data_IF_133911990282
#
_entry.id   IF_133911990282
#
_cell.length_a   1.000
_cell.length_b   1.000
_cell.length_c   1.000
_cell.angle_alpha   90.00
_cell.angle_beta   90.00
_cell.angle_gamma   90.00
#
_symmetry.space_group_name_H-M   'P 1'
#
loop_
_entity.id
_entity.type
_entity.pdbx_description
1 polymer ?
#
# COMPACT_ATOMS: atom_id res chain seq x y z
N UNK A 1 -38.26 17.38 50.88
CA UNK A 1 -38.44 16.18 50.20
C UNK A 1 -37.35 15.53 50.43
N UNK A 2 -37.18 14.36 51.38
CA UNK A 2 -36.54 13.44 51.36
C UNK A 2 -36.44 12.15 50.50
N UNK A 3 -35.51 12.11 49.87
CA UNK A 3 -35.90 10.91 48.75
C UNK A 3 -35.44 9.51 49.39
N UNK A 4 -36.37 8.63 49.38
CA UNK A 4 -36.48 7.78 49.76
C UNK A 4 -35.32 6.98 50.11
N UNK A 5 -34.73 6.20 51.06
CA UNK A 5 -33.34 5.45 50.67
C UNK A 5 -32.72 4.22 50.14
N UNK A 6 -33.88 3.37 49.57
CA UNK A 6 -34.02 2.81 48.58
C UNK A 6 -33.67 3.54 46.94
N UNK A 7 -34.62 3.76 46.84
CA UNK A 7 -34.41 5.23 45.26
C UNK A 7 -33.07 5.48 45.52
N UNK A 8 -32.32 6.21 46.24
CA UNK A 8 -30.93 6.84 46.40
C UNK A 8 -30.11 5.60 46.50
N UNK A 9 -30.61 4.16 46.68
CA UNK A 9 -29.27 2.88 46.79
C UNK A 9 -29.43 2.60 44.95
N UNK A 10 -30.56 2.66 44.67
CA UNK A 10 -30.98 2.49 43.31
C UNK A 10 -29.87 3.11 42.36
N UNK A 11 -30.23 4.27 42.39
CA UNK A 11 -29.82 5.46 41.66
C UNK A 11 -28.10 5.12 41.66
N UNK A 12 -27.47 5.36 43.38
CA UNK A 12 -25.96 4.74 43.33
C UNK A 12 -25.78 3.69 42.72
N UNK A 13 -26.62 2.34 42.90
CA UNK A 13 -25.92 1.32 41.95
C UNK A 13 -26.24 1.47 40.14
N UNK A 14 -26.99 2.14 40.04
CA UNK A 14 -26.92 2.43 38.18
C UNK A 14 -25.73 3.11 38.25
N UNK A 15 -25.53 4.21 38.86
CA UNK A 15 -24.14 5.10 38.81
C UNK A 15 -23.07 4.20 38.83
N UNK A 16 -22.92 3.40 39.70
CA UNK A 16 -21.74 2.39 39.74
C UNK A 16 -21.51 1.25 38.49
N UNK A 17 -22.64 0.76 37.89
CA UNK A 17 -22.83 0.26 37.06
C UNK A 17 -22.41 0.91 35.37
N UNK A 18 -22.77 1.69 35.22
CA UNK A 18 -22.98 3.15 34.02
C UNK A 18 -20.84 3.46 34.59
N UNK A 19 -20.89 3.90 35.59
CA UNK A 19 -19.31 4.36 35.63
C UNK A 19 -18.40 3.07 35.02
N UNK A 20 -18.57 1.62 35.73
CA UNK A 20 -17.98 0.44 34.94
C UNK A 20 -17.91 0.03 33.69
N UNK A 21 -19.27 0.43 33.05
CA UNK A 21 -19.49 0.09 31.68
C UNK A 21 -18.52 1.60 31.05
N UNK A 22 -18.83 2.61 31.55
CA UNK A 22 -17.85 3.61 30.66
C UNK A 22 -16.58 3.64 31.25
N UNK A 23 -16.29 2.84 31.84
CA UNK A 23 -14.71 2.98 32.05
C UNK A 23 -14.25 1.86 31.73
N UNK A 24 -14.77 0.45 31.35
CA UNK A 24 -14.71 -0.82 30.37
C UNK A 24 -14.65 -0.62 28.86
N UNK A 25 -15.60 0.81 28.50
CA UNK A 25 -15.82 1.03 27.26
C UNK A 25 -14.95 1.87 26.85
N UNK A 26 -14.30 3.10 27.78
CA UNK A 26 -13.14 3.67 27.30
C UNK A 26 -12.24 3.33 27.11
N UNK A 27 -12.03 2.28 28.34
CA UNK A 27 -10.66 0.66 28.32
C UNK A 27 -10.79 0.28 27.18
N UNK A 28 -11.95 -0.20 26.51
CA UNK A 28 -12.08 -0.81 25.43
C UNK A 28 -11.67 -0.05 24.46
N UNK A 29 -12.28 1.23 23.78
CA UNK A 29 -12.12 1.78 22.85
C UNK A 29 -10.31 2.40 23.09
N UNK A 30 -9.44 2.44 24.15
CA UNK A 30 -8.45 2.31 24.36
C UNK A 30 -7.51 1.23 23.92
N UNK A 31 -7.87 0.11 23.89
CA UNK A 31 -7.57 -1.09 24.18
C UNK A 31 -8.13 -1.33 22.28
N UNK A 32 -8.51 -1.09 21.53
CA UNK A 32 -8.88 -0.75 20.07
C UNK A 32 -8.08 -0.12 19.48
N UNK A 33 -7.45 1.28 20.43
CA UNK A 33 -6.41 2.20 19.55
C UNK A 33 -4.80 1.26 20.00
N UNK A 34 -5.07 0.63 21.16
CA UNK A 34 -3.71 -0.11 21.62
C UNK A 34 -3.35 -1.24 20.68
N UNK A 35 -4.63 -2.08 20.39
CA UNK A 35 -4.53 -3.36 19.15
C UNK A 35 -4.27 -2.72 18.03
N UNK A 36 -4.52 -1.48 17.66
CA UNK A 36 -4.97 -1.44 15.90
C UNK A 36 -5.19 -2.37 14.94
N UNK A 37 -6.69 -2.27 15.09
CA UNK A 37 -7.44 -3.63 14.37
C UNK A 37 -6.75 -4.43 13.46
N UNK A 38 -6.78 -6.01 14.02
CA UNK A 38 -6.84 -6.91 13.64
C UNK A 38 -8.03 -7.28 12.52
N UNK A 39 -8.03 -6.94 11.23
CA UNK A 39 -7.33 -7.35 9.84
C UNK A 39 -6.39 -6.03 9.57
N UNK A 40 -5.17 -6.42 9.37
CA UNK A 40 -4.63 -4.99 8.33
C UNK A 40 -3.48 -4.51 9.17
N UNK A 41 -2.63 -4.58 9.59
CA UNK A 41 -1.97 -4.00 10.75
C UNK A 41 -1.19 -3.13 10.57
N UNK A 42 -1.77 -1.67 9.43
CA UNK A 42 -1.83 -0.20 9.06
C UNK A 42 -2.59 0.63 8.95
N UNK A 43 -4.22 0.20 9.16
CA UNK A 43 -5.01 1.15 8.38
C UNK A 43 -6.24 1.27 9.50
N UNK A 44 -6.00 2.49 10.07
CA UNK A 44 -7.33 3.12 11.34
C UNK A 44 -6.87 4.35 11.88
N UNK A 45 -7.97 5.11 12.27
CA UNK A 45 -7.67 6.19 13.25
C UNK A 45 -6.59 6.23 13.81
N UNK A 46 -6.21 5.25 14.39
CA UNK A 46 -5.18 5.19 15.34
C UNK A 46 -3.70 5.08 15.20
N UNK A 47 -2.98 5.06 14.01
CA UNK A 47 -2.36 5.31 13.22
C UNK A 47 -1.41 6.79 13.07
N UNK A 48 -2.36 7.92 13.24
CA UNK A 48 -2.58 9.19 13.34
C UNK A 48 -1.86 9.70 15.01
N UNK A 49 -1.90 8.68 16.08
CA UNK A 49 -1.37 8.81 17.21
C UNK A 49 -0.59 7.78 17.07
N UNK A 50 0.90 7.44 16.20
CA UNK A 50 2.08 6.94 16.24
C UNK A 50 2.70 8.05 16.52
N UNK A 51 3.95 8.09 17.67
CA UNK A 51 4.85 9.34 18.27
C UNK A 51 5.96 8.91 16.66
N UNK A 52 5.70 8.40 15.28
CA UNK A 52 6.89 8.98 14.50
C UNK A 52 6.71 9.63 13.67
N UNK A 53 5.44 10.41 13.23
CA UNK A 53 5.56 11.40 12.36
C UNK A 53 6.00 13.17 13.54
N UNK A 54 7.07 13.42 13.13
CA UNK A 54 7.70 14.81 13.50
C UNK A 54 7.03 15.97 12.82
N UNK A 55 6.69 16.53 13.95
CA UNK A 55 5.20 17.67 12.96
C UNK A 55 6.59 18.62 12.10
N UNK A 56 7.73 18.36 12.41
CA UNK A 56 8.41 19.42 11.62
C UNK A 56 8.53 18.85 10.00
N UNK A 57 7.61 19.68 9.26
CA UNK A 57 7.52 19.67 7.89
C UNK A 57 9.02 19.15 7.33
N UNK A 58 9.41 18.26 6.99
CA UNK A 58 10.51 17.96 6.23
C UNK A 58 10.85 18.33 5.25
N UNK A 59 11.39 19.43 4.58
CA UNK A 59 11.28 20.20 3.48
C UNK A 59 12.47 19.38 2.53
N UNK A 60 11.43 18.63 1.40
CA UNK A 60 12.47 18.07 0.63
C UNK A 60 12.42 18.48 -0.75
N UNK A 61 13.81 19.75 -0.71
CA UNK A 61 13.79 20.17 -1.88
C UNK A 61 13.83 19.14 -2.97
N UNK A 62 13.44 19.52 -3.97
CA UNK A 62 13.48 18.27 -5.41
C UNK A 62 13.58 19.32 -6.97
N UNK A 63 14.69 19.20 -7.30
CA UNK A 63 14.95 19.65 -8.53
C UNK A 63 13.96 19.46 -9.41
N UNK A 64 13.31 20.60 -10.19
CA UNK A 64 12.22 20.59 -11.07
C UNK A 64 12.41 19.61 -12.32
N UNK A 65 11.25 19.23 -12.91
CA UNK A 65 11.03 18.47 -13.91
C UNK A 65 11.50 19.00 -15.24
N UNK A 66 12.33 18.15 -16.07
CA UNK A 66 12.53 19.23 -17.11
C UNK A 66 12.64 18.13 -18.58
N UNK A 67 11.97 18.03 -19.66
CA UNK A 67 10.24 18.40 -19.14
C UNK A 67 10.04 17.81 -17.92
N UNK A 68 8.72 18.90 -17.66
CA UNK A 68 7.75 18.04 -16.51
C UNK A 68 6.92 17.45 -17.46
N UNK A 69 7.00 15.84 -16.45
CA UNK A 69 5.94 14.77 -16.80
C UNK A 69 4.39 15.08 -16.54
N UNK A 70 3.21 15.04 -17.68
CA UNK A 70 1.62 15.05 -17.01
C UNK A 70 1.53 13.21 -16.75
N UNK A 71 0.82 13.92 -15.30
CA UNK A 71 1.14 12.70 -14.25
C UNK A 71 -0.55 12.49 -14.41
N UNK A 72 -1.51 11.52 -14.19
CA UNK A 72 -2.73 11.28 -13.85
C UNK A 72 -2.33 9.98 -12.63
N UNK A 73 -3.31 10.82 -11.56
CA UNK A 73 -3.85 9.83 -10.43
C UNK A 73 -5.33 8.66 -10.73
N UNK A 74 -4.97 7.71 -10.58
CA UNK A 74 -6.18 6.89 -10.99
C UNK A 74 -6.80 6.63 -9.06
N UNK A 75 -7.14 6.62 -8.72
CA UNK A 75 -7.62 7.07 -7.23
C UNK A 75 -8.99 5.93 -6.85
N UNK A 76 -8.81 4.82 -6.57
CA UNK A 76 -10.51 4.25 -6.42
C UNK A 76 -10.64 4.01 -5.03
N UNK A 77 -11.74 4.10 -4.75
CA UNK A 77 -12.46 4.25 -3.61
C UNK A 77 -14.04 3.54 -3.83
N UNK A 78 -14.39 3.52 -2.75
CA UNK A 78 -15.94 2.60 -2.58
C UNK A 78 -17.04 3.72 -1.97
N UNK A 79 -18.36 4.03 -2.09
CA UNK A 79 -19.51 4.99 -1.87
C UNK A 79 -19.23 5.50 -0.52
N UNK A 80 -18.88 4.12 0.53
CA UNK A 80 -18.46 4.51 1.37
C UNK A 80 -17.15 5.32 2.00
N UNK A 81 -16.37 5.18 1.63
CA UNK A 81 -14.62 5.03 1.74
C UNK A 81 -14.90 6.96 0.99
N UNK A 82 -15.76 7.95 0.03
CA UNK A 82 -15.90 8.59 -0.43
C UNK A 82 -16.73 9.42 0.97
N UNK A 83 -18.00 8.67 1.10
CA UNK A 83 -18.75 10.17 2.18
C UNK A 83 -17.78 9.82 3.27
N UNK A 84 -17.08 9.10 3.85
CA UNK A 84 -16.32 9.07 5.17
C UNK A 84 -15.18 10.34 4.78
N UNK A 85 -15.11 11.07 3.62
CA UNK A 85 -13.99 11.37 3.36
C UNK A 85 -12.52 10.95 2.89
N UNK A 86 -12.71 9.72 3.11
CA UNK A 86 -11.11 9.20 3.03
C UNK A 86 -10.38 9.45 1.65
N UNK A 87 -10.81 10.30 0.57
CA UNK A 87 -10.44 10.50 -0.38
C UNK A 87 -10.04 11.87 -0.61
N UNK A 88 -10.43 12.60 0.70
CA UNK A 88 -10.50 13.79 0.37
C UNK A 88 -8.87 14.75 0.34
N UNK A 89 -7.73 14.01 1.19
CA UNK A 89 -6.66 14.42 1.02
C UNK A 89 -5.77 14.45 -0.60
N UNK A 90 -6.37 13.71 -1.51
CA UNK A 90 -5.70 14.09 -2.73
C UNK A 90 -7.05 14.86 -3.67
N UNK A 91 -6.35 15.72 -4.57
CA UNK A 91 -6.92 16.93 -5.48
C UNK A 91 -5.50 17.12 -6.15
N UNK A 92 -5.76 17.79 -7.23
CA UNK A 92 -4.91 17.97 -8.32
C UNK A 92 -4.13 19.27 -7.40
N UNK A 93 -4.69 20.16 -6.98
CA UNK A 93 -3.61 20.92 -6.11
C UNK A 93 -3.03 20.71 -5.04
N UNK A 94 -3.11 19.52 -4.45
CA UNK A 94 -2.33 18.81 -3.17
C UNK A 94 -0.98 18.11 -3.83
N UNK A 95 -1.88 17.29 -5.29
CA UNK A 95 -1.00 16.18 -6.08
C UNK A 95 0.26 17.26 -6.86
N UNK A 96 0.06 18.39 -7.10
CA UNK A 96 0.87 19.27 -7.45
C UNK A 96 1.89 19.70 -6.60
N UNK A 97 1.35 19.66 -5.69
CA UNK A 97 2.41 20.44 -4.17
C UNK A 97 3.37 19.23 -4.16
N UNK A 98 2.43 18.32 -3.53
CA UNK A 98 3.54 16.81 -3.38
C UNK A 98 4.54 16.66 -4.11
N UNK A 99 4.07 16.52 -5.15
CA UNK A 99 4.87 16.14 -7.07
C UNK A 99 5.78 17.29 -7.34
N UNK A 100 5.76 18.44 -6.94
CA UNK A 100 6.54 19.83 -7.33
C UNK A 100 5.85 20.02 -8.96
N UNK A 101 4.89 19.57 -9.35
CA UNK A 101 4.50 19.41 -10.64
C UNK A 101 3.97 20.34 -10.88
N UNK A 102 3.84 21.29 -12.15
CA UNK A 102 3.10 22.51 -12.43
C UNK A 102 1.35 22.02 -12.43
N UNK A 103 0.44 22.83 -12.01
CA UNK A 103 -1.09 22.19 -11.80
C UNK A 103 -1.76 21.64 -12.93
N UNK A 104 -1.22 22.23 -14.44
CA UNK A 104 -1.31 21.93 -15.52
C UNK A 104 -0.85 20.89 -16.02
N UNK A 105 0.03 20.27 -15.55
CA UNK A 105 0.68 18.83 -15.56
C UNK A 105 -0.30 17.58 -14.68
N UNK A 106 -0.90 17.90 -14.17
CA UNK A 106 -1.51 16.70 -13.14
C UNK A 106 -3.14 16.91 -13.27
N UNK A 107 -3.33 15.73 -12.88
CA UNK A 107 -5.02 14.85 -12.73
C UNK A 107 -5.13 14.22 -12.02
N UNK A 108 -6.35 13.94 -11.27
CA UNK A 108 -6.48 13.33 -10.60
C UNK A 108 -7.96 12.65 -10.28
N UNK A 109 -8.06 11.18 -10.73
CA UNK A 109 -9.43 10.71 -10.98
C UNK A 109 -9.84 9.88 -9.97
N UNK A 110 -10.71 10.51 -9.41
CA UNK A 110 -11.37 9.55 -8.03
C UNK A 110 -12.81 8.77 -8.66
N UNK A 111 -12.21 7.41 -9.00
CA UNK A 111 -13.44 6.39 -9.34
C UNK A 111 -13.89 5.54 -8.00
N UNK A 112 -15.44 5.46 -8.43
CA UNK A 112 -15.98 4.84 -6.96
C UNK A 112 -16.72 3.45 -8.06
N UNK A 113 -15.78 2.43 -6.86
CA UNK A 113 -16.69 1.15 -7.66
C UNK A 113 -18.01 0.86 -6.86
N UNK A 114 -18.87 0.71 -8.11
CA UNK A 114 -20.25 -0.09 -7.29
C UNK A 114 -21.13 1.41 -7.23
N UNK A 115 -20.42 2.66 -7.90
CA UNK A 115 -21.39 3.60 -8.03
C UNK A 115 -21.88 3.93 -9.40
N UNK A 116 -22.73 3.66 -10.44
CA UNK A 116 -22.49 3.49 -11.74
C UNK A 116 -23.53 5.30 -11.95
N UNK A 117 -23.51 6.17 -11.06
CA UNK A 117 -23.93 7.73 -10.93
C UNK A 117 -22.44 8.39 -10.81
N UNK A 118 -21.34 7.82 -10.56
CA UNK A 118 -20.18 8.95 -10.31
C UNK A 118 -19.80 9.29 -11.16
N UNK A 119 -19.02 10.34 -11.44
CA UNK A 119 -17.78 11.05 -12.62
C UNK A 119 -17.31 9.59 -13.28
N UNK A 120 -16.34 9.48 -12.63
CA UNK A 120 -15.73 7.81 -12.77
C UNK A 120 -16.07 6.65 -12.30
N UNK A 121 -16.56 5.81 -13.04
CA UNK A 121 -16.80 4.32 -12.22
C UNK A 121 -16.48 3.36 -13.31
N UNK A 122 -16.24 2.01 -12.50
CA UNK A 122 -15.66 1.04 -13.61
C UNK A 122 -16.74 0.73 -14.29
N UNK A 123 -16.44 -0.07 -15.38
CA UNK A 123 -17.60 -1.05 -16.26
C UNK A 123 -17.81 -1.91 -15.36
N UNK A 124 -17.75 -2.31 -14.53
CA UNK A 124 -18.46 -3.45 -13.75
C UNK A 124 -17.90 -3.51 -12.49
N UNK A 125 -18.22 -3.72 -11.31
CA UNK A 125 -17.38 -3.65 -10.20
C UNK A 125 -17.23 -5.49 -9.98
N UNK A 126 -16.17 -6.09 -10.46
CA UNK A 126 -15.28 -6.74 -9.91
C UNK A 126 -13.83 -7.15 -9.82
N UNK A 127 -13.28 -7.47 -9.10
CA UNK A 127 -11.88 -7.35 -9.16
C UNK A 127 -11.59 -6.51 -7.77
N UNK A 128 -12.05 -6.07 -7.12
CA UNK A 128 -12.08 -4.79 -6.10
C UNK A 128 -11.56 -3.68 -7.36
N UNK A 129 -9.90 -3.18 -7.22
CA UNK A 129 -9.23 -1.96 -7.78
C UNK A 129 -9.22 -2.45 -9.23
N UNK A 130 -9.33 -3.95 -9.56
CA UNK A 130 -8.58 -4.17 -10.73
C UNK A 130 -9.84 -4.17 -12.23
N UNK A 131 -11.11 -3.96 -11.72
CA UNK A 131 -12.07 -3.82 -12.72
C UNK A 131 -12.11 -2.37 -13.21
N UNK A 132 -11.43 -1.15 -12.21
CA UNK A 132 -11.46 0.26 -12.39
C UNK A 132 -9.84 0.41 -12.95
N UNK A 133 -8.84 -0.14 -12.29
CA UNK A 133 -7.54 0.26 -13.45
C UNK A 133 -7.52 -0.20 -14.76
N UNK A 134 -7.73 -1.31 -14.86
CA UNK A 134 -8.39 -2.16 -16.07
C UNK A 134 -9.41 -1.16 -17.15
N UNK A 135 -9.87 -0.61 -16.45
CA UNK A 135 -11.07 -0.38 -17.56
C UNK A 135 -10.87 0.98 -17.79
N UNK A 136 -10.06 1.95 -17.12
CA UNK A 136 -9.64 3.09 -17.18
C UNK A 136 -8.23 2.88 -18.00
N UNK A 137 -7.38 2.31 -18.56
CA UNK A 137 -6.40 1.84 -19.34
C UNK A 137 -6.64 1.67 -20.18
N UNK A 138 -8.21 1.04 -20.90
CA UNK A 138 -8.82 0.28 -21.62
C UNK A 138 -9.85 1.68 -22.83
N UNK A 139 -10.04 2.28 -21.65
CA UNK A 139 -10.73 3.69 -22.27
C UNK A 139 -9.80 4.90 -22.59
N UNK A 140 -8.41 5.33 -21.92
CA UNK A 140 -7.77 5.70 -21.68
C UNK A 140 -6.33 5.83 -22.84
N UNK A 141 -6.28 4.35 -22.80
CA UNK A 141 -5.26 3.73 -23.93
C UNK A 141 -4.46 4.16 -25.03
N UNK A 142 -5.32 5.08 -26.07
CA UNK A 142 -4.80 6.23 -27.03
C UNK A 142 -4.18 7.70 -26.60
N UNK A 143 -4.66 7.84 -25.10
CA UNK A 143 -4.57 9.32 -24.65
C UNK A 143 -3.72 9.49 -23.23
N UNK A 144 -3.02 8.01 -23.03
CA UNK A 144 -2.82 7.88 -21.83
C UNK A 144 -1.82 9.21 -21.26
N UNK A 145 -1.75 9.90 -20.00
CA UNK A 145 -0.49 10.53 -19.70
C UNK A 145 0.85 10.17 -19.49
N UNK A 146 2.35 10.73 -19.49
CA UNK A 146 3.50 10.24 -19.56
C UNK A 146 3.73 9.05 -17.99
N UNK A 147 2.67 9.33 -17.16
CA UNK A 147 2.76 8.72 -16.15
C UNK A 147 1.52 8.23 -15.38
N UNK A 148 1.25 7.01 -15.09
CA UNK A 148 -0.33 6.60 -14.70
C UNK A 148 -0.18 6.39 -12.98
N UNK A 149 -0.78 6.52 -12.04
CA UNK A 149 -0.77 6.42 -10.19
C UNK A 149 -1.55 5.54 -10.22
N UNK A 150 -1.35 4.34 -9.97
CA UNK A 150 -3.11 3.53 -9.82
C UNK A 150 -2.70 3.46 -8.44
N UNK A 151 -3.68 3.93 -7.46
CA UNK A 151 -3.72 4.00 -5.74
C UNK A 151 -5.08 3.81 -5.47
N UNK A 152 -4.98 3.69 -3.67
CA UNK A 152 -6.29 3.33 -3.04
C UNK A 152 -6.89 4.82 -2.43
N UNK A 153 -8.17 4.56 -1.64
CA UNK A 153 -8.80 6.12 -1.31
C UNK A 153 -7.61 6.26 0.25
N UNK A 154 -7.16 5.53 1.08
CA UNK A 154 -6.89 5.63 1.78
C UNK A 154 -5.01 6.45 1.70
N UNK A 155 -4.90 6.95 2.54
CA UNK A 155 -3.52 7.93 3.09
C UNK A 155 -2.68 7.03 3.77
N UNK A 156 -3.75 6.70 4.95
CA UNK A 156 -2.55 6.29 6.07
C UNK A 156 -2.73 4.29 6.12
N UNK A 157 -2.50 3.86 5.25
CA UNK A 157 -3.18 2.15 4.71
C UNK A 157 -2.18 1.47 5.54
N UNK A 158 -2.21 -0.05 5.62
CA UNK A 158 -1.66 -0.94 6.20
C UNK A 158 -0.71 -1.33 5.25
N UNK A 159 -0.74 -1.42 4.10
CA UNK A 159 0.01 -1.42 2.58
C UNK A 159 1.47 -0.11 2.66
N UNK A 160 1.49 0.67 3.17
CA UNK A 160 2.06 1.93 3.13
C UNK A 160 3.52 1.96 4.62
N UNK A 161 4.67 1.30 4.30
CA UNK A 161 5.54 1.73 5.37
C UNK A 161 6.04 2.75 6.03
N UNK A 162 6.26 2.42 7.87
CA UNK A 162 6.64 2.77 8.56
C UNK A 162 7.75 3.87 8.32
N UNK A 163 8.98 3.78 7.54
CA UNK A 163 9.96 4.41 6.94
C UNK A 163 9.46 5.76 6.07
N UNK A 164 8.49 5.25 5.31
CA UNK A 164 7.39 6.33 4.76
C UNK A 164 6.30 6.76 5.58
N UNK A 165 6.23 6.98 6.92
CA UNK A 165 5.54 7.48 7.92
C UNK A 165 3.65 6.54 7.67
N UNK A 166 4.04 5.53 6.94
CA UNK A 166 3.02 5.32 6.61
C UNK A 166 1.83 6.27 5.91
N UNK A 167 1.74 6.96 4.95
CA UNK A 167 1.67 7.88 4.65
C UNK A 167 1.58 7.43 2.98
N UNK A 168 0.88 8.00 2.27
CA UNK A 168 0.61 7.59 0.59
C UNK A 168 1.13 9.25 0.41
N UNK A 169 0.48 10.20 0.81
CA UNK A 169 0.82 11.95 0.73
C UNK A 169 2.23 11.87 0.54
N UNK A 170 2.65 11.52 1.87
CA UNK A 170 3.98 11.57 1.86
C UNK A 170 4.79 10.86 1.27
N UNK A 171 4.86 9.45 0.98
CA UNK A 171 5.47 8.76 -0.24
C UNK A 171 5.89 9.41 -1.30
N UNK A 172 4.38 9.86 -1.82
CA UNK A 172 4.13 11.18 -2.95
C UNK A 172 4.85 12.04 -3.19
N UNK A 173 5.31 12.55 -1.98
CA UNK A 173 6.00 13.74 -2.11
C UNK A 173 7.29 13.29 -2.22
N UNK A 174 8.18 12.35 -2.26
CA UNK A 174 9.47 12.25 -2.47
C UNK A 174 9.56 11.14 -3.82
N UNK A 175 8.83 10.66 -4.34
CA UNK A 175 8.56 9.62 -5.29
C UNK A 175 9.47 10.46 -6.10
N UNK A 176 10.68 9.91 -7.04
CA UNK A 176 11.40 10.18 -7.90
C UNK A 176 10.80 9.57 -9.19
N UNK A 177 9.93 10.14 -10.29
CA UNK A 177 9.53 10.25 -10.94
C UNK A 177 10.56 10.12 -12.33
N UNK A 178 11.44 10.70 -12.19
CA UNK A 178 12.42 10.53 -13.07
C UNK A 178 12.80 8.60 -12.89
N UNK A 179 12.91 8.14 -11.74
CA UNK A 179 13.19 7.08 -12.06
C UNK A 179 11.97 5.82 -12.48
N UNK A 180 11.07 6.61 -12.24
CA UNK A 180 9.65 6.08 -12.78
C UNK A 180 9.74 6.08 -14.49
N UNK A 181 9.61 7.06 -14.88
CA UNK A 181 10.10 6.96 -16.24
C UNK A 181 11.25 6.12 -16.65
N UNK A 182 12.13 6.02 -16.09
CA UNK A 182 13.17 5.06 -16.46
C UNK A 182 13.40 3.49 -16.01
N UNK A 183 12.37 2.60 -15.26
CA UNK A 183 11.87 1.52 -14.92
C UNK A 183 10.90 1.14 -15.76
N UNK A 184 9.66 2.34 -16.29
CA UNK A 184 8.71 2.23 -17.11
C UNK A 184 7.74 1.64 -16.33
N UNK A 185 8.14 0.59 -14.83
CA UNK A 185 6.79 0.45 -14.02
C UNK A 185 7.71 0.45 -12.37
N UNK A 186 6.81 1.07 -11.21
CA UNK A 186 7.38 0.49 -10.19
C UNK A 186 6.03 0.43 -9.15
N UNK A 187 6.46 -0.44 -8.24
CA UNK A 187 5.50 -1.09 -6.98
C UNK A 187 6.02 0.12 -5.96
N UNK A 188 4.65 0.80 -5.68
CA UNK A 188 5.15 2.14 -4.32
C UNK A 188 4.95 1.18 -2.73
N UNK A 189 4.45 -0.02 -2.85
CA UNK A 189 5.10 -0.61 -2.03
C UNK A 189 6.42 -1.12 -1.78
N UNK A 190 7.81 -1.00 -0.80
CA UNK A 190 9.15 -1.33 -0.95
C UNK A 190 8.86 -2.69 -0.09
N UNK A 191 8.40 -2.92 1.11
CA UNK A 191 8.35 -3.57 1.94
C UNK A 191 7.43 -5.16 0.53
N UNK A 192 9.11 -6.45 1.31
CA UNK A 192 8.62 -7.59 0.87
C UNK A 192 7.69 -8.31 1.94
N UNK A 193 7.19 -7.95 2.83
CA UNK A 193 6.10 -8.70 3.32
C UNK A 193 4.95 -9.25 2.81
N UNK A 194 4.41 -10.20 2.17
CA UNK A 194 3.66 -10.41 1.79
C UNK A 194 3.28 -10.71 -0.03
N UNK A 195 4.76 -11.04 -0.38
CA UNK A 195 5.09 -11.42 -1.72
C UNK A 195 6.53 -11.26 -2.25
N UNK A 196 7.30 -10.81 -1.46
CA UNK A 196 8.84 -11.44 -1.85
C UNK A 196 9.38 -12.11 -0.08
N UNK A 197 10.28 -12.86 -0.59
CA UNK A 197 10.94 -12.91 -1.89
C UNK A 197 10.69 -14.20 -2.63
N UNK A 198 9.34 -15.38 -1.91
CA UNK A 198 9.24 -16.22 -1.77
C UNK A 198 8.27 -16.21 -3.12
N UNK A 199 7.55 -15.59 -3.25
CA UNK A 199 6.15 -15.41 -4.01
C UNK A 199 4.78 -16.36 -3.95
N UNK A 200 4.29 -16.77 -4.96
CA UNK A 200 3.38 -17.74 -5.13
C UNK A 200 3.86 -19.16 -5.64
N UNK A 201 3.91 -20.13 -5.69
CA UNK A 201 4.08 -21.13 -6.30
C UNK A 201 2.85 -21.44 -7.11
N UNK A 202 3.16 -21.65 -8.72
CA UNK A 202 2.30 -21.82 -9.91
C UNK A 202 2.17 -23.37 -10.43
N UNK A 203 2.73 -24.39 -9.83
CA UNK A 203 3.30 -25.97 -10.01
C UNK A 203 2.44 -26.45 -9.28
N UNK A 204 2.01 -25.79 -7.81
CA UNK A 204 0.55 -27.09 -7.99
C UNK A 204 1.53 -27.82 -6.29
N UNK A 205 2.85 -28.07 -6.06
CA UNK A 205 3.56 -28.70 -5.54
C UNK A 205 4.05 -27.63 -4.22
N UNK A 206 3.45 -26.70 -3.48
CA UNK A 206 3.30 -26.00 -2.25
C UNK A 206 3.31 -27.55 -1.30
N UNK A 207 4.83 -27.12 -0.61
CA UNK A 207 5.47 -27.55 0.68
C UNK A 207 4.61 -27.68 1.67
N UNK A 208 2.96 -27.37 1.44
CA UNK A 208 2.68 -27.09 2.87
C UNK A 208 2.33 -25.62 2.79
N UNK A 209 2.98 -24.89 2.49
CA UNK A 209 2.90 -23.50 2.71
C UNK A 209 2.10 -22.63 1.80
N UNK A 210 0.96 -22.71 1.29
CA UNK A 210 0.55 -21.79 0.28
C UNK A 210 0.28 -20.38 0.51
N UNK A 211 0.91 -19.07 -0.14
CA UNK A 211 1.18 -17.71 0.66
C UNK A 211 -0.06 -17.66 -0.68
N UNK A 212 -1.11 -16.94 0.62
CA UNK A 212 -2.58 -16.63 -0.32
C UNK A 212 -3.42 -17.46 -0.68
N UNK A 213 -4.74 -16.51 -0.49
CA UNK A 213 -6.04 -17.54 -0.84
C UNK A 213 -6.24 -17.55 -2.13
N UNK A 214 -5.43 -16.80 -3.20
CA UNK A 214 -5.65 -16.50 -4.68
C UNK A 214 -4.45 -17.98 -5.46
N UNK A 215 -3.78 -18.41 -4.45
CA UNK A 215 -2.61 -19.19 -4.77
C UNK A 215 -3.15 -20.64 -5.68
N UNK A 216 -4.29 -21.12 -5.31
CA UNK A 216 -4.74 -22.56 -5.78
C UNK A 216 -5.27 -22.08 -7.69
N UNK A 217 -5.73 -20.57 -7.37
CA UNK A 217 -6.21 -20.16 -9.31
C UNK A 217 -5.32 -19.35 -9.61
N UNK A 218 -4.08 -19.61 -9.44
CA UNK A 218 -2.94 -18.48 -9.94
C UNK A 218 -2.68 -19.09 -11.51
N UNK A 219 -2.03 -20.51 -11.28
CA UNK A 219 -1.73 -21.05 -12.48
C UNK A 219 -3.19 -20.85 -13.87
N UNK A 220 -4.19 -21.54 -13.35
CA UNK A 220 -5.50 -21.31 -14.70
C UNK A 220 -5.36 -19.91 -15.16
N UNK A 221 -5.40 -18.94 -14.03
CA UNK A 221 -5.84 -17.46 -14.45
C UNK A 221 -4.70 -16.90 -15.28
N UNK A 222 -3.21 -17.44 -14.82
CA UNK A 222 -2.01 -16.90 -16.00
C UNK A 222 -2.29 -17.25 -17.12
N UNK A 223 -2.77 -18.79 -17.45
CA UNK A 223 -2.88 -19.37 -18.50
C UNK A 223 -4.01 -18.01 -19.46
N UNK A 224 -4.91 -18.39 -18.95
CA UNK A 224 -6.15 -17.54 -19.52
C UNK A 224 -6.19 -15.79 -19.73
N UNK A 225 -4.88 -15.17 -19.01
CA UNK A 225 -4.56 -14.07 -18.84
C UNK A 225 -3.71 -13.61 -20.16
N UNK A 226 -2.89 -14.54 -20.40
CA UNK A 226 -1.37 -14.56 -20.91
C UNK A 226 -0.67 -15.12 -22.11
N UNK A 227 -1.61 -16.68 -22.06
CA UNK A 227 -1.19 -17.42 -23.04
C UNK A 227 -1.46 -17.00 -24.68
N UNK A 228 -0.28 -17.28 -25.73
CA UNK A 228 -0.80 -16.23 -26.60
C UNK A 228 -1.65 -16.94 -27.22
N UNK A 229 -2.78 -16.28 -28.46
CA UNK A 229 -3.64 -16.52 -29.09
C UNK A 229 -3.49 -18.25 -30.14
N UNK A 230 -1.98 -17.46 -30.83
CA UNK A 230 -1.46 -18.59 -31.16
C UNK A 230 -0.48 -19.44 -30.69
N UNK A 231 -1.56 -21.30 -30.91
CA UNK A 231 -1.11 -22.22 -30.00
C UNK A 231 0.16 -22.80 -30.25
N UNK A 232 1.05 -22.01 -31.47
CA UNK A 232 1.93 -22.45 -31.97
C UNK A 232 3.12 -21.76 -31.33
N UNK A 233 2.96 -20.50 -30.80
CA UNK A 233 3.98 -19.67 -29.96
C UNK A 233 3.98 -20.46 -28.61
N UNK A 234 5.18 -20.61 -28.47
CA UNK A 234 6.21 -21.19 -26.65
C UNK A 234 5.66 -20.05 -25.41
N UNK A 235 4.79 -20.46 -25.47
CA UNK A 235 4.74 -20.50 -23.71
C UNK A 235 4.98 -21.18 -22.36
N UNK A 236 5.34 -20.65 -21.12
CA UNK A 236 5.51 -21.31 -20.29
C UNK A 236 5.08 -20.77 -18.99
N UNK A 237 4.52 -21.37 -17.70
CA UNK A 237 3.69 -20.81 -16.71
C UNK A 237 5.41 -20.52 -15.46
N UNK A 238 5.32 -19.43 -15.19
CA UNK A 238 6.61 -19.03 -14.40
C UNK A 238 6.45 -20.08 -13.21
N UNK A 239 7.15 -20.58 -12.02
CA UNK A 239 7.43 -22.12 -11.66
C UNK A 239 6.84 -20.94 -9.94
N UNK A 240 7.25 -19.72 -10.05
CA UNK A 240 7.15 -18.59 -9.10
C UNK A 240 6.74 -16.77 -9.41
N UNK A 241 5.41 -16.39 -9.03
CA UNK A 241 5.52 -15.34 -8.84
C UNK A 241 5.42 -14.72 -7.86
N UNK A 242 6.02 -13.25 -7.47
CA UNK A 242 6.35 -12.67 -6.62
C UNK A 242 6.61 -11.25 -6.75
N UNK A 243 6.46 -10.35 -6.15
CA UNK A 243 6.03 -9.17 -5.94
C UNK A 243 5.96 -8.48 -4.39
N UNK A 244 6.36 -7.47 -4.00
CA UNK A 244 5.40 -6.48 -3.02
C UNK A 244 3.76 -6.96 -3.47
N UNK A 245 3.16 -6.65 -2.36
CA UNK A 245 1.80 -6.78 -2.92
C UNK A 245 0.87 -5.19 -2.76
N UNK A 246 -0.30 -5.73 -3.40
CA UNK A 246 -1.47 -4.43 -2.88
C UNK A 246 -2.11 -3.36 -3.79
N UNK A 247 -1.64 -3.79 -5.16
CA UNK A 247 -1.57 -2.92 -6.39
C UNK A 247 -1.79 -1.24 -5.97
N UNK A 248 -0.81 -1.09 -5.58
CA UNK A 248 -0.57 0.66 -5.51
C UNK A 248 0.97 0.39 -6.72
N UNK A 249 0.88 1.43 -7.62
CA UNK A 249 2.09 1.24 -8.62
C UNK A 249 2.14 2.79 -9.25
N UNK A 250 3.24 2.89 -10.17
CA UNK A 250 2.93 3.98 -10.82
C UNK A 250 3.97 3.67 -11.86
N UNK A 251 3.35 3.95 -13.48
CA UNK A 251 3.66 2.85 -14.43
C UNK A 251 3.44 4.08 -15.84
N UNK A 252 4.44 4.02 -16.54
CA UNK A 252 4.43 4.97 -17.69
C UNK A 252 3.65 4.39 -18.88
N UNK A 253 3.87 5.52 -19.61
CA UNK A 253 2.72 5.28 -21.17
C UNK A 253 3.39 4.49 -21.45
N UNK A 254 4.62 4.44 -22.08
CA UNK A 254 5.26 3.47 -22.73
C UNK A 254 4.78 2.36 -22.38
N UNK A 255 5.16 1.85 -21.45
CA UNK A 255 5.01 0.17 -20.56
C UNK A 255 3.89 0.46 -20.68
N UNK A 256 2.61 0.89 -20.22
CA UNK A 256 1.05 0.47 -20.84
C UNK A 256 0.88 -0.04 -22.17
N UNK A 257 1.68 1.18 -22.82
CA UNK A 257 1.06 0.96 -24.81
C UNK A 257 2.56 -0.32 -24.94
N UNK A 258 3.12 -0.81 -24.50
CA UNK A 258 4.04 -1.55 -24.98
C UNK A 258 3.47 -3.44 -24.94
N UNK A 259 2.11 -3.38 -24.54
CA UNK A 259 0.90 -4.10 -24.37
C UNK A 259 -0.03 -3.89 -25.74
N UNK A 260 -0.49 -4.56 -26.32
CA UNK A 260 -1.60 -4.12 -27.17
C UNK A 260 -2.80 -4.21 -26.34
N UNK A 261 -3.73 -3.08 -26.53
CA UNK A 261 -4.82 -2.87 -26.28
C UNK A 261 -5.69 -4.01 -25.81
N UNK A 262 -5.52 -5.14 -27.15
CA UNK A 262 -6.59 -6.36 -26.87
C UNK A 262 -6.20 -7.01 -25.70
N UNK A 263 -4.65 -6.85 -24.97
CA UNK A 263 -4.25 -7.51 -23.99
C UNK A 263 -5.49 -7.15 -22.77
N UNK A 264 -5.31 -6.39 -22.79
CA UNK A 264 -6.50 -5.07 -21.09
C UNK A 264 -7.29 -5.64 -21.07
N UNK A 265 -7.85 -5.88 -22.39
CA UNK A 265 -9.59 -5.96 -23.25
C UNK A 265 -9.58 -7.60 -22.34
N UNK A 266 -9.18 -8.32 -22.97
CA UNK A 266 -8.99 -9.89 -22.64
C UNK A 266 -8.70 -9.85 -21.19
N UNK A 267 -8.26 -9.30 -20.45
CA UNK A 267 -7.96 -9.28 -19.24
C UNK A 267 -9.36 -8.71 -18.27
N UNK A 268 -9.77 -7.47 -18.70
CA UNK A 268 -11.45 -7.13 -18.24
C UNK A 268 -12.37 -8.39 -18.54
N UNK A 269 -12.50 -8.66 -19.54
CA UNK A 269 -13.20 -10.12 -19.89
C UNK A 269 -13.18 -11.24 -18.94
N UNK A 270 -11.86 -11.46 -18.88
CA UNK A 270 -11.49 -12.55 -17.92
C UNK A 270 -12.47 -12.27 -16.72
N UNK A 271 -12.18 -10.99 -16.27
CA UNK A 271 -12.10 -10.46 -14.96
C UNK A 271 -13.99 -10.38 -14.62
N UNK A 272 -14.79 -10.19 -15.59
CA UNK A 272 -16.08 -10.26 -16.18
C UNK A 272 -16.52 -11.74 -16.05
N UNK A 273 -15.90 -12.22 -16.87
CA UNK A 273 -16.43 -14.07 -16.53
C UNK A 273 -16.47 -14.57 -15.85
N UNK A 274 -15.13 -14.90 -15.09
CA UNK A 274 -14.61 -15.61 -14.21
C UNK A 274 -15.69 -15.79 -13.44
N UNK A 275 -15.88 -17.57 -12.61
CA UNK A 275 -16.59 -17.72 -11.27
C UNK A 275 -15.86 -17.43 -10.05
N UNK A 276 -14.73 -17.18 -9.97
CA UNK A 276 -13.78 -16.50 -8.88
C UNK A 276 -14.78 -15.59 -8.04
N UNK A 277 -14.89 -15.91 -6.58
CA UNK A 277 -15.29 -14.30 -5.73
C UNK A 277 -14.54 -13.26 -6.08
N UNK A 278 -15.39 -12.23 -5.79
CA UNK A 278 -14.65 -10.81 -5.93
C UNK A 278 -13.30 -10.81 -5.26
N UNK A 279 -13.37 -10.89 -4.34
CA UNK A 279 -12.11 -11.46 -3.45
C UNK A 279 -10.88 -11.73 -3.70
N UNK A 280 -11.35 -13.08 -4.34
CA UNK A 280 -10.25 -14.30 -4.37
C UNK A 280 -9.57 -13.93 -6.26
N UNK A 281 -10.29 -13.12 -7.23
CA UNK A 281 -10.31 -12.44 -8.31
C UNK A 281 -9.66 -11.30 -8.12
N UNK A 282 -9.74 -10.43 -7.39
CA UNK A 282 -9.06 -8.98 -7.07
C UNK A 282 -7.81 -9.59 -6.58
N UNK A 283 -7.32 -10.50 -5.83
CA UNK A 283 -5.88 -11.07 -5.18
C UNK A 283 -5.18 -11.72 -6.08
N UNK A 284 -5.92 -12.40 -6.74
CA UNK A 284 -5.14 -13.15 -8.33
C UNK A 284 -4.60 -11.61 -9.17
N UNK A 285 -5.27 -11.03 -9.57
CA UNK A 285 -4.82 -9.75 -10.68
C UNK A 285 -3.99 -8.84 -9.53
N UNK A 286 -3.99 -8.67 -7.92
CA UNK A 286 -2.71 -8.28 -7.39
C UNK A 286 -1.02 -8.41 -7.89
N UNK A 287 -1.21 -10.20 -7.71
CA UNK A 287 -0.75 -10.81 -8.32
C UNK A 287 0.05 -10.73 -9.74
N UNK A 288 -0.62 -10.34 -10.66
CA UNK A 288 -0.72 -10.35 -12.32
C UNK A 288 0.10 -9.11 -12.50
N UNK A 289 -0.29 -7.63 -12.15
CA UNK A 289 -0.18 -6.40 -12.61
C UNK A 289 1.43 -6.68 -13.08
N UNK A 290 2.73 -6.42 -11.82
CA UNK A 290 3.96 -6.59 -12.31
C UNK A 290 4.21 -7.21 -13.65
N UNK A 291 3.57 -8.64 -13.62
CA UNK A 291 4.06 -8.90 -14.98
C UNK A 291 3.64 -8.71 -16.22
N UNK A 292 2.38 -7.83 -15.79
CA UNK A 292 1.13 -7.23 -17.23
C UNK A 292 2.79 -5.85 -17.51
N UNK A 293 3.19 -5.38 -16.44
CA UNK A 293 4.03 -4.32 -16.84
C UNK A 293 5.73 -4.39 -16.97
N UNK A 294 6.17 -5.27 -16.26
CA UNK A 294 7.24 -5.46 -15.99
C UNK A 294 7.95 -6.58 -16.54
N UNK A 295 6.95 -7.21 -17.42
CA UNK A 295 7.51 -8.46 -18.25
C UNK A 295 8.31 -9.81 -17.24
N UNK A 296 8.34 -9.65 -16.10
CA UNK A 296 8.60 -10.36 -14.53
C UNK A 296 7.38 -11.04 -13.91
N UNK A 297 7.84 -12.27 -14.03
CA UNK A 297 7.59 -13.34 -12.63
C UNK A 297 7.78 -12.93 -11.24
N UNK A 298 9.24 -12.47 -10.83
CA UNK A 298 9.68 -12.53 -10.12
C UNK A 298 10.40 -10.84 -10.23
N UNK A 299 9.67 -9.99 -9.36
CA UNK A 299 9.90 -8.31 -9.55
C UNK A 299 9.81 -8.04 -7.73
N UNK A 300 11.26 -8.21 -7.08
CA UNK A 300 11.63 -8.17 -6.03
C UNK A 300 12.87 -7.26 -5.38
N UNK A 301 13.03 -6.15 -5.72
CA UNK A 301 14.14 -5.35 -5.80
C UNK A 301 14.33 -5.33 -4.14
N UNK A 302 15.28 -4.91 -3.66
CA UNK A 302 16.35 -4.83 -2.73
C UNK A 302 15.24 -3.22 -2.07
N UNK A 303 14.56 -3.81 -0.91
CA UNK A 303 14.19 -3.02 -0.22
C UNK A 303 14.56 -1.90 0.17
N UNK A 304 15.97 -1.84 0.59
CA UNK A 304 16.78 -0.39 0.97
C UNK A 304 17.75 0.35 -0.04
N UNK A 305 17.93 -0.20 -1.06
CA UNK A 305 18.01 0.32 -2.58
C UNK A 305 16.88 0.88 -2.75
N UNK A 306 15.63 0.58 -2.92
CA UNK A 306 14.38 1.07 -3.23
C UNK A 306 13.79 1.80 -2.22
N UNK A 307 14.16 2.20 -1.56
CA UNK A 307 13.70 3.29 -0.72
C UNK A 307 14.87 4.56 -1.02
N UNK A 308 16.04 4.38 -1.18
CA UNK A 308 17.18 4.90 -1.57
C UNK A 308 17.10 5.94 -3.04
N UNK A 309 16.84 4.93 -3.83
CA UNK A 309 16.55 5.18 -5.35
C UNK A 309 14.80 5.62 -5.56
N UNK A 310 13.92 5.23 -5.31
CA UNK A 310 12.71 6.21 -5.29
C UNK A 310 12.35 7.47 -4.27
N UNK A 311 12.65 6.95 -3.01
CA UNK A 311 12.32 7.86 -1.73
C UNK A 311 13.19 8.91 -1.34
N UNK A 312 14.71 8.50 -1.86
CA UNK A 312 15.47 9.52 -1.35
C UNK A 312 15.96 9.11 0.22
N UNK A 313 15.50 8.24 0.38
CA UNK A 313 15.55 7.75 1.80
C UNK A 313 16.67 6.46 2.14
N UNK A 314 17.94 7.20 2.42
CA UNK A 314 19.27 6.26 1.98
C UNK A 314 19.48 5.75 3.60
N UNK A 315 20.08 4.51 3.94
CA UNK A 315 20.44 4.09 4.56
C UNK A 315 21.39 2.96 4.25
N UNK A 316 22.71 3.25 5.11
CA UNK A 316 23.76 1.74 4.67
C UNK A 316 23.54 0.82 5.18
N UNK A 317 24.69 -0.43 5.14
CA UNK A 317 23.85 -1.66 5.33
C UNK A 317 23.65 -2.20 6.80
N UNK A 318 24.89 -1.04 7.64
CA UNK A 318 24.76 -1.31 9.14
C UNK A 318 23.13 -0.42 9.39
N UNK A 319 23.09 0.61 9.21
CA UNK A 319 21.60 1.35 9.59
C UNK A 319 20.39 0.94 8.88
N UNK A 320 20.50 -0.07 8.20
CA UNK A 320 19.69 -0.86 7.61
C UNK A 320 18.84 -1.67 8.49
N UNK A 321 20.07 -2.81 8.42
CA UNK A 321 20.07 -3.87 9.89
C UNK A 321 19.67 -3.01 11.06
N UNK A 322 19.89 -2.64 11.67
CA UNK A 322 18.99 -1.89 12.76
C UNK A 322 17.96 -1.39 12.53
N UNK A 323 17.62 -0.79 11.31
CA UNK A 323 16.07 -0.44 11.42
C UNK A 323 15.15 -1.49 11.29
N UNK A 324 15.58 -2.29 10.52
CA UNK A 324 14.80 -3.51 9.94
C UNK A 324 14.83 -4.41 11.46
N UNK A 325 15.72 -4.59 12.04
CA UNK A 325 15.79 -5.05 13.64
C UNK A 325 14.54 -4.45 14.70
N UNK A 326 14.34 -3.49 14.65
CA UNK A 326 13.65 -2.17 15.47
C UNK A 326 11.95 -2.55 14.84
N UNK A 327 11.38 -2.41 13.37
CA UNK A 327 10.78 -2.69 12.89
C UNK A 327 10.23 -3.43 12.91
N UNK A 328 10.49 -4.73 13.29
CA UNK A 328 10.63 -6.55 13.24
C UNK A 328 9.83 -6.42 14.70
N UNK A 329 10.78 -6.09 15.70
CA UNK A 329 10.21 -5.88 17.50
C UNK A 329 9.45 -5.01 17.76
N UNK A 330 8.74 -3.58 17.02
CA UNK A 330 7.88 -3.27 17.53
C UNK A 330 6.86 -3.57 16.41
N UNK A 331 6.78 -4.58 15.54
CA UNK A 331 5.48 -4.78 15.16
C UNK A 331 5.24 -6.32 15.84
N UNK A 332 5.86 -6.98 15.75
CA UNK A 332 6.04 -8.03 17.12
C UNK A 332 5.38 -7.86 18.79
N UNK A 333 6.16 -7.22 18.90
CA UNK A 333 5.39 -6.26 20.46
C UNK A 333 3.87 -6.15 20.13
N UNK A 334 3.82 -5.10 19.14
CA UNK A 334 2.43 -5.14 19.22
C UNK A 334 1.46 -5.97 19.05
N UNK A 335 2.06 -7.06 18.23
CA UNK A 335 1.04 -8.62 18.01
C UNK A 335 0.88 -8.79 19.47
N UNK A 336 1.73 -8.90 20.11
CA UNK A 336 1.94 -9.91 21.62
C UNK A 336 0.68 -8.95 22.56
N UNK A 337 0.14 -7.78 22.39
CA UNK A 337 -0.27 -6.68 23.13
C UNK A 337 -1.78 -7.43 23.60
N UNK A 338 -2.39 -8.10 22.58
CA UNK A 338 -3.71 -8.49 23.30
C UNK A 338 -3.75 -9.66 24.13
N UNK A 339 -2.46 -10.47 24.22
CA UNK A 339 -2.59 -11.32 25.65
C UNK A 339 -2.44 -11.04 26.79
N UNK A 340 -3.47 -11.90 27.70
CA UNK A 340 -3.32 -11.54 28.84
C UNK A 340 -2.23 -11.12 29.80
N UNK A 341 -0.84 -11.53 29.18
CA UNK A 341 0.29 -10.98 29.31
C UNK A 341 1.15 -9.73 29.66
N UNK A 342 0.39 -9.16 28.90
CA UNK A 342 0.59 -7.68 28.60
C UNK A 342 -0.09 -6.69 29.70
N UNK A 343 -0.62 -7.00 30.52
CA UNK A 343 -1.18 -6.40 31.58
C UNK A 343 0.45 -6.18 32.67
N UNK A 344 0.82 -7.78 32.75
CA UNK A 344 2.04 -7.83 33.78
C UNK A 344 3.14 -7.28 33.29
N UNK A 345 3.33 -7.10 31.76
CA UNK A 345 4.59 -6.71 31.18
C UNK A 345 4.47 -4.95 30.91
N UNK A 346 3.54 -4.06 31.26
CA UNK A 346 2.85 -3.00 30.15
C UNK A 346 3.80 -1.76 30.38
N UNK A 347 4.73 -1.85 31.40
CA UNK A 347 5.38 -0.71 31.82
C UNK A 347 6.67 -1.46 30.93
N UNK A 348 6.77 -2.29 30.98
CA UNK A 348 8.47 -2.92 30.05
C UNK A 348 8.40 -2.93 28.43
N UNK A 349 7.27 -2.96 28.00
CA UNK A 349 6.42 -3.21 26.35
C UNK A 349 6.47 -1.61 26.33
N UNK A 350 5.98 -0.58 26.76
CA UNK A 350 5.44 0.68 26.51
C UNK A 350 7.02 1.01 26.56
N UNK A 351 8.07 0.97 27.44
CA UNK A 351 9.37 1.29 27.19
C UNK A 351 10.29 1.07 26.44
N UNK A 352 10.14 -0.02 25.58
CA UNK A 352 10.67 -0.77 24.84
C UNK A 352 10.16 -0.11 23.18
N UNK A 353 8.92 -0.33 23.32
CA UNK A 353 7.94 0.49 21.99
C UNK A 353 8.75 1.46 22.35
N UNK A 354 8.62 2.94 22.98
CA UNK A 354 9.11 4.17 23.29
C UNK A 354 10.85 4.12 22.50
N UNK A 355 11.36 3.72 22.78
CA UNK A 355 12.99 3.31 22.54
C UNK A 355 13.09 2.86 21.43
N UNK A 356 12.62 1.75 20.79
CA UNK A 356 12.28 1.34 19.51
C UNK A 356 11.50 2.52 18.48
N UNK A 357 10.79 3.40 19.14
CA UNK A 357 10.01 4.23 18.37
C UNK A 357 11.66 5.32 18.28
N UNK A 358 12.02 5.56 19.31
CA UNK A 358 13.48 6.94 18.92
C UNK A 358 14.24 6.47 17.83
N UNK A 359 14.55 4.96 17.89
CA UNK A 359 15.57 4.37 17.12
C UNK A 359 15.18 4.28 15.29
N UNK A 360 13.98 3.89 15.44
CA UNK A 360 13.53 4.21 13.79
C UNK A 360 13.08 5.62 13.82
N UNK A 361 12.51 6.54 14.21
CA UNK A 361 12.82 8.15 14.20
C UNK A 361 14.22 8.51 13.62
N UNK A 362 15.32 8.40 14.52
CA UNK A 362 16.98 8.44 14.38
C UNK A 362 17.34 8.16 12.74
N UNK A 363 17.65 6.63 12.86
CA UNK A 363 17.87 6.35 11.40
C UNK A 363 16.87 6.71 10.58
N UNK A 364 15.79 6.99 10.86
CA UNK A 364 15.00 7.76 9.27
C UNK A 364 15.55 9.31 9.08
N UNK A 365 15.80 9.82 9.78
CA UNK A 365 16.37 11.58 10.16
C UNK A 365 17.76 11.55 9.49
N UNK A 366 18.44 9.82 9.91
CA UNK A 366 20.01 9.92 9.47
C UNK A 366 19.62 9.45 7.42
N UNK A 367 18.41 8.45 7.06
CA UNK A 367 18.08 8.53 6.11
C UNK A 367 17.80 9.83 4.74
N UNK A 368 17.22 10.85 5.82
CA UNK A 368 16.80 11.84 4.99
C UNK A 368 18.49 12.66 4.84
N UNK A 369 19.01 12.60 5.65
CA UNK A 369 20.20 13.50 5.07
C UNK A 369 20.94 13.04 4.36
N UNK A 370 21.31 11.74 4.35
CA UNK A 370 22.41 10.98 3.34
C UNK A 370 21.58 11.33 2.22
N UNK A 371 20.25 10.83 1.78
CA UNK A 371 19.54 11.05 0.80
C UNK A 371 19.24 12.68 -0.09
N UNK A 372 19.36 13.44 0.43
CA UNK A 372 19.68 15.02 0.38
C UNK A 372 20.91 14.85 -0.48
N UNK A 373 22.12 14.53 0.50
CA UNK A 373 23.71 14.35 -0.25
C UNK A 373 24.00 13.80 -1.60
N UNK A 374 23.05 12.94 -1.67
CA UNK A 374 22.90 11.93 -2.87
C UNK A 374 23.77 10.77 -2.37
N UNK A 375 23.89 10.67 -1.15
CA UNK A 375 25.12 10.03 -0.80
C UNK A 375 24.59 8.34 -0.77
N UNK A 376 25.09 7.37 -1.51
CA UNK A 376 24.45 6.31 -1.94
C UNK A 376 23.24 6.21 -2.93
N UNK A 377 23.08 7.64 -3.61
CA UNK A 377 21.78 7.01 -4.80
C UNK A 377 21.74 6.52 -5.81
N UNK A 378 21.41 5.11 -5.92
CA UNK A 378 21.26 3.98 -6.87
C UNK A 378 20.64 4.37 -8.19
N UNK A 379 20.82 3.87 -8.88
CA UNK A 379 20.33 4.10 -10.65
C UNK A 379 19.48 2.60 -10.34
N UNK A 380 18.20 3.20 -10.94
CA UNK A 380 17.17 1.77 -10.94
C UNK A 380 17.35 0.42 -11.53
N UNK A 381 18.05 0.59 -12.49
CA UNK A 381 18.64 -0.84 -12.46
C UNK A 381 19.85 -1.52 -11.94
N UNK A 382 20.02 -1.10 -10.55
CA UNK A 382 20.87 -1.56 -9.68
C UNK A 382 19.90 -2.46 -8.31
N UNK A 383 18.92 -1.94 -8.43
CA UNK A 383 17.89 -2.21 -7.23
C UNK A 383 18.00 -4.12 -6.92
N UNK A 384 18.44 -4.93 -8.08
CA UNK A 384 18.37 -6.57 -8.10
C UNK A 384 20.15 -6.95 -8.10
N UNK A 385 21.19 -5.57 -7.70
CA UNK A 385 22.26 -6.50 -7.75
C UNK A 385 22.86 -6.89 -6.16
N UNK A 386 23.00 -8.27 -6.82
CA UNK A 386 23.55 -9.21 -5.45
C UNK A 386 22.54 -9.55 -4.96
N UNK A 387 21.26 -10.01 -5.47
CA UNK A 387 20.27 -11.15 -4.55
C UNK A 387 21.03 -12.83 -5.82
#
# INVERSE_FOLDING_TARGET
>A
MSIPSRAYRIVLRLLVVVGLFAGTFILFLRYQCLLGGYPGVYGGSCYKRRNYVSNDLETYTREPYNPPPHVEVVMVSTPREQAAGTTDWMSNSSFAQMTGLPKTHVDVKKYVAGDDSAEYHPRFNKGHEVSTYLSYIVENYDHLPDIVLFIHAEDNAWHVEPLLLGSLSYALTRLDLDQVRARGFVNLRVGWRGGCPYGINMTGTNNGKLVGQEAPYMYQAWVENFAPLDKTAYFSVPEVVAAPCCSQFAVTRETIQSKPKAQYERSLMWLQQTRLPDYISGRVWERLFQFLFAGRARDCPDERKTYCTLYKLCLDADQWQEYKAAEEEDADLRLALPSVWSVVWKLQVTRRLAHLGSTMRRLRQLALVQGQKGEMVRKIRDLYSGQ
#
